data_IF_925820934832
#
_entry.id   IF_925820934832
#
_cell.length_a   1.000
_cell.length_b   1.000
_cell.length_c   1.000
_cell.angle_alpha   90.00
_cell.angle_beta   90.00
_cell.angle_gamma   90.00
#
_symmetry.space_group_name_H-M   'P 1'
#
loop_
_entity.id
_entity.type
_entity.pdbx_description
1 polymer ?
#
# COMPACT_ATOMS: atom_id res chain seq x y z
N UNK A 1 22.47 -8.49 -1.08
CA UNK A 1 21.20 -8.09 -0.12
C UNK A 1 21.87 -6.65 -0.33
N UNK A 2 20.94 -5.99 -0.45
CA UNK A 2 20.99 -4.20 -0.52
C UNK A 2 20.05 -3.80 0.06
N UNK A 3 20.63 -3.46 1.44
CA UNK A 3 20.35 -2.65 2.73
C UNK A 3 19.73 -1.12 1.83
N UNK A 4 18.88 -1.07 1.86
CA UNK A 4 17.82 0.13 1.30
C UNK A 4 18.20 1.06 2.02
N UNK A 5 19.08 2.32 2.51
CA UNK A 5 18.83 3.08 3.90
C UNK A 5 18.67 4.25 3.13
N UNK A 6 17.13 4.85 2.82
CA UNK A 6 16.98 6.03 2.55
C UNK A 6 16.77 7.00 4.24
N UNK A 7 18.23 7.72 4.24
CA UNK A 7 17.57 8.93 5.94
C UNK A 7 16.45 9.93 5.01
N UNK A 8 15.43 9.35 5.83
CA UNK A 8 14.83 10.77 5.22
C UNK A 8 14.23 11.34 6.46
N UNK A 9 14.44 12.67 6.69
CA UNK A 9 13.98 14.07 7.50
C UNK A 9 12.79 13.63 7.78
N UNK A 10 12.56 13.84 8.77
CA UNK A 10 10.98 13.98 9.10
C UNK A 10 10.77 15.10 9.00
N UNK A 11 9.21 15.25 8.34
CA UNK A 11 8.22 16.18 7.92
C UNK A 11 8.47 16.73 7.03
N UNK A 12 7.29 16.26 5.59
CA UNK A 12 6.65 17.20 4.45
C UNK A 12 5.66 15.82 4.21
N UNK A 13 4.28 16.43 4.03
CA UNK A 13 3.59 15.85 3.61
C UNK A 13 3.38 15.84 1.92
N UNK A 14 4.89 15.08 1.12
CA UNK A 14 5.23 14.94 -0.06
C UNK A 14 6.42 14.10 -0.42
N UNK A 15 6.55 13.06 0.43
CA UNK A 15 7.06 12.32 -0.34
C UNK A 15 6.88 11.38 -1.39
N UNK A 16 7.51 11.39 -2.52
CA UNK A 16 7.02 10.40 -3.49
C UNK A 16 8.32 9.63 -3.69
N UNK A 17 8.08 8.53 -4.71
CA UNK A 17 8.55 7.79 -5.12
C UNK A 17 8.14 7.48 -6.37
N UNK A 18 9.70 7.67 -7.39
CA UNK A 18 9.59 7.41 -8.38
C UNK A 18 9.27 5.27 -9.07
N UNK A 19 8.33 5.30 -10.24
CA UNK A 19 7.55 3.51 -10.02
C UNK A 19 8.79 2.70 -10.96
N UNK A 20 9.86 3.30 -11.65
CA UNK A 20 11.16 2.97 -12.04
C UNK A 20 11.77 2.29 -11.02
N UNK A 21 11.81 2.78 -9.68
CA UNK A 21 12.72 2.23 -8.70
C UNK A 21 12.02 1.00 -8.11
N UNK A 22 10.75 0.77 -7.91
CA UNK A 22 9.88 0.10 -7.75
C UNK A 22 10.16 -1.78 -8.03
N UNK A 23 10.67 -1.75 -9.31
CA UNK A 23 10.82 -3.28 -10.26
C UNK A 23 9.72 -3.84 -10.14
N UNK A 24 8.17 -2.74 -10.35
CA UNK A 24 6.91 -3.49 -10.99
C UNK A 24 6.94 -3.08 -12.12
N UNK A 25 6.24 -4.31 -13.15
CA UNK A 25 5.98 -3.91 -14.13
C UNK A 25 5.44 -3.11 -14.74
N UNK A 26 5.10 -2.54 -15.99
CA UNK A 26 4.71 -1.49 -15.77
C UNK A 26 2.94 -1.89 -16.33
N UNK A 27 2.67 -2.89 -16.85
CA UNK A 27 1.09 -3.56 -16.92
C UNK A 27 0.30 -4.00 -15.95
N UNK A 28 1.23 -4.18 -14.71
CA UNK A 28 0.70 -4.08 -13.34
C UNK A 28 0.69 -2.95 -12.85
N UNK A 29 1.27 -2.26 -13.23
CA UNK A 29 1.04 -0.20 -12.13
C UNK A 29 -0.36 -0.11 -13.16
N UNK A 30 -0.31 -0.32 -14.87
CA UNK A 30 -1.33 -0.07 -14.91
C UNK A 30 -2.87 -0.59 -14.72
N UNK A 31 -2.85 -1.86 -14.05
CA UNK A 31 -3.68 -2.39 -13.42
C UNK A 31 -4.61 -1.93 -12.18
N UNK A 32 -2.76 -1.29 -11.29
CA UNK A 32 -3.38 -1.18 -9.94
C UNK A 32 -3.71 0.34 -9.68
N UNK A 33 -3.93 0.98 -10.65
CA UNK A 33 -4.68 2.46 -10.84
C UNK A 33 -5.83 2.31 -11.48
N UNK A 34 -5.83 1.06 -12.24
CA UNK A 34 -7.10 0.85 -12.48
C UNK A 34 -8.30 0.50 -11.42
N UNK A 35 -7.65 -0.24 -10.35
CA UNK A 35 -8.18 -0.51 -9.50
C UNK A 35 -8.44 0.50 -7.95
N UNK A 36 -7.74 1.83 -8.85
CA UNK A 36 -7.88 2.47 -7.67
C UNK A 36 -6.95 2.50 -6.64
N UNK A 37 -5.87 1.53 -6.46
CA UNK A 37 -5.00 0.85 -4.91
C UNK A 37 -4.27 2.17 -5.36
N UNK A 38 -3.46 2.56 -6.29
CA UNK A 38 -2.50 3.73 -6.35
C UNK A 38 -2.99 4.64 -6.95
N UNK A 39 -2.36 6.00 -6.80
CA UNK A 39 -2.05 7.22 -7.81
C UNK A 39 -0.96 7.97 -8.43
N UNK A 40 -1.13 7.38 -9.74
CA UNK A 40 0.16 8.24 -10.39
C UNK A 40 0.42 9.46 -11.09
N UNK A 41 1.80 10.20 -10.37
CA UNK A 41 1.57 11.44 -10.73
C UNK A 41 3.26 11.61 -11.21
N UNK A 42 3.26 12.15 -12.48
CA UNK A 42 4.50 12.25 -13.36
C UNK A 42 5.66 11.27 -12.84
N UNK A 43 4.93 9.82 -13.29
CA UNK A 43 5.57 8.70 -13.10
C UNK A 43 6.06 8.44 -11.73
N UNK A 44 5.61 8.78 -10.54
CA UNK A 44 5.88 8.92 -9.06
C UNK A 44 4.36 8.36 -8.65
N UNK A 45 4.45 7.51 -7.02
CA UNK A 45 3.12 7.31 -6.38
C UNK A 45 3.96 8.12 -4.63
N UNK A 46 2.75 8.35 -3.87
CA UNK A 46 2.99 9.13 -2.44
C UNK A 46 3.49 7.58 -1.27
N UNK A 47 4.84 8.11 -1.06
CA UNK A 47 5.28 6.70 -0.34
C UNK A 47 4.67 6.06 0.72
N UNK A 48 3.70 6.74 1.27
CA UNK A 48 2.17 6.16 1.75
C UNK A 48 1.57 4.85 1.17
N UNK A 49 1.37 5.03 -0.02
CA UNK A 49 0.90 3.93 -1.03
C UNK A 49 1.75 3.28 -1.70
N UNK A 50 3.45 3.43 -1.57
CA UNK A 50 4.10 2.42 -1.53
C UNK A 50 4.17 0.85 -0.56
N UNK A 51 3.88 1.58 0.70
CA UNK A 51 3.83 0.66 1.49
C UNK A 51 2.43 -0.13 1.76
N UNK A 52 1.53 0.22 1.03
CA UNK A 52 -0.04 -0.32 0.42
C UNK A 52 0.47 -1.27 0.18
N UNK A 53 1.27 -1.18 -1.62
CA UNK A 53 1.08 -1.91 -2.61
C UNK A 53 2.09 -3.05 -2.09
N UNK A 54 3.34 -2.92 -1.28
CA UNK A 54 3.89 -3.79 -1.20
C UNK A 54 3.45 -5.26 -0.21
N UNK A 55 2.14 -4.54 0.81
CA UNK A 55 1.22 -5.33 1.35
C UNK A 55 0.42 -6.11 0.23
N UNK A 56 -0.22 -5.56 -0.57
CA UNK A 56 -0.88 -6.27 -1.71
C UNK A 56 -0.36 -7.25 -2.43
N UNK A 57 1.06 -7.07 -2.91
CA UNK A 57 2.03 -7.83 -3.39
C UNK A 57 2.06 -8.98 -2.72
N UNK A 58 2.19 -8.82 -1.64
CA UNK A 58 2.76 -9.99 -0.35
C UNK A 58 1.61 -10.91 -0.25
N UNK A 59 0.34 -10.46 -0.07
CA UNK A 59 -0.76 -11.29 0.50
C UNK A 59 -1.24 -11.69 -0.85
N UNK A 60 -1.47 -11.25 -2.15
CA UNK A 60 -1.23 -11.49 -3.32
C UNK A 60 -0.46 -13.24 -3.55
N UNK A 61 1.02 -13.21 -3.08
CA UNK A 61 1.94 -13.89 -2.99
C UNK A 61 1.22 -15.28 -2.04
N UNK A 62 1.22 -14.87 -1.02
CA UNK A 62 0.93 -15.96 -0.12
C UNK A 62 -0.22 -16.47 -0.18
N UNK A 63 -0.88 -15.56 -0.13
CA UNK A 63 -2.77 -16.46 -0.47
C UNK A 63 -3.04 -17.06 -2.02
N UNK A 64 -1.82 -16.74 -2.90
CA UNK A 64 -1.95 -17.99 -4.17
C UNK A 64 -3.28 -17.21 -4.82
N UNK A 65 -3.76 -15.82 -4.72
CA UNK A 65 -4.90 -15.22 -5.38
C UNK A 65 -4.47 -14.29 -6.54
N UNK A 66 -5.92 -14.17 -7.19
CA UNK A 66 -5.27 -13.31 -8.54
C UNK A 66 -5.44 -11.45 -8.04
N UNK A 67 -5.06 -10.71 -8.29
CA UNK A 67 -4.72 -9.05 -8.04
C UNK A 67 -6.21 -8.45 -7.44
N UNK A 68 -6.92 -8.75 -8.39
CA UNK A 68 -8.45 -8.93 -7.85
C UNK A 68 -8.99 -8.94 -6.39
N UNK A 69 -9.16 -10.15 -5.85
CA UNK A 69 -8.67 -11.08 -4.89
C UNK A 69 -7.82 -10.36 -4.21
N UNK A 70 -6.77 -10.17 -4.17
CA UNK A 70 -5.66 -9.34 -2.89
C UNK A 70 -6.44 -8.19 -3.25
N UNK A 71 -6.64 -7.24 -3.68
CA UNK A 71 -7.50 -5.97 -3.59
C UNK A 71 -8.75 -6.30 -2.30
N UNK A 72 -9.57 -6.97 -3.25
CA UNK A 72 -10.63 -6.95 -2.10
C UNK A 72 -10.30 -7.10 -0.94
N UNK A 73 -9.55 -8.21 -0.56
CA UNK A 73 -8.98 -8.79 0.70
C UNK A 73 -8.14 -7.55 1.21
N UNK A 74 -7.48 -6.91 0.72
CA UNK A 74 -7.11 -6.19 1.26
C UNK A 74 -7.52 -4.68 2.34
N UNK A 75 -8.89 -4.41 1.23
CA UNK A 75 -9.56 -3.39 2.20
C UNK A 75 -10.75 -3.69 3.00
N UNK A 76 -10.99 -5.35 2.79
CA UNK A 76 -11.51 -6.21 4.21
C UNK A 76 -10.55 -5.90 5.31
N UNK A 77 -9.04 -6.22 5.03
CA UNK A 77 -8.14 -6.14 6.57
C UNK A 77 -8.33 -4.63 7.01
N UNK A 78 -7.91 -3.69 5.81
CA UNK A 78 -8.42 -2.31 6.03
C UNK A 78 -9.59 -2.04 6.97
N UNK A 79 -10.38 -2.64 6.76
CA UNK A 79 -12.01 -2.56 7.17
C UNK A 79 -12.09 -3.09 8.70
N UNK A 80 -11.24 -4.27 8.96
CA UNK A 80 -11.31 -4.65 9.89
C UNK A 80 -10.15 -4.12 10.92
N UNK A 81 -9.05 -3.99 10.55
CA UNK A 81 -8.18 -2.80 11.51
C UNK A 81 -8.79 -1.65 11.56
N UNK A 82 -9.78 -0.74 10.99
CA UNK A 82 -10.48 0.65 11.20
C UNK A 82 -11.62 -0.01 12.63
N UNK A 83 -12.49 -1.26 12.38
CA UNK A 83 -13.38 -1.39 13.67
C UNK A 83 -13.00 -2.17 15.00
N UNK A 84 -11.58 -2.69 14.78
CA UNK A 84 -10.47 -3.16 15.99
C UNK A 84 -10.42 -1.84 16.71
N UNK A 85 -9.83 -0.98 16.01
CA UNK A 85 -9.28 0.43 16.69
C UNK A 85 -10.44 1.00 17.19
N UNK A 86 -12.06 0.85 16.87
CA UNK A 86 -13.15 1.61 17.22
C UNK A 86 -13.80 1.17 18.45
N UNK A 87 -13.67 -0.01 18.30
CA UNK A 87 -14.00 -0.76 19.87
C UNK A 87 -12.83 -0.48 20.65
N UNK A 88 -11.77 -0.45 20.44
CA UNK A 88 -10.60 -0.18 21.04
C UNK A 88 -10.70 1.46 22.08
N UNK A 89 -10.69 1.83 21.02
CA UNK A 89 -11.21 3.32 21.63
C UNK A 89 -12.49 3.35 22.41
N UNK A 90 -13.72 2.70 22.41
CA UNK A 90 -14.74 2.87 22.83
C UNK A 90 -14.62 1.93 24.62
N UNK A 91 -13.48 1.05 24.41
CA UNK A 91 -13.46 -0.07 25.42
C UNK A 91 -12.39 1.10 26.54
N UNK A 92 -11.71 2.09 25.53
CA UNK A 92 -10.66 2.28 26.81
C UNK A 92 -11.51 3.95 27.30
N UNK A 93 -12.53 4.22 26.87
CA UNK A 93 -13.51 5.42 27.66
C UNK A 93 -14.75 5.00 28.60
N UNK A 94 -14.35 3.15 29.27
CA UNK A 94 -14.87 2.56 30.15
C UNK A 94 -14.12 2.36 31.39
#
# INVERSE_FOLDING_TARGET
MQIYRHTLPAGDEGAWVELSSLGIHPDLIQQLVEFGVIEVRHGSIPVQQVQRLHRLLRLRQTLGVNLTGAVIIMDLLERIEQLEDEIEKLRNYW
#
